data_IF_115472854899
#
_entry.id   IF_115472854899
#
_cell.length_a   1.000
_cell.length_b   1.000
_cell.length_c   1.000
_cell.angle_alpha   90.00
_cell.angle_beta   90.00
_cell.angle_gamma   90.00
#
_symmetry.space_group_name_H-M   'P 1'
#
loop_
_entity.id
_entity.type
_entity.pdbx_description
1 polymer ?
#
# COMPACT_ATOMS: atom_id res chain seq x y z
N UNK A 1 45.15 20.10 26.15
CA UNK A 1 43.17 20.17 25.94
C UNK A 1 42.34 19.91 27.10
N UNK A 2 43.60 19.45 28.29
CA UNK A 2 42.15 19.50 29.21
C UNK A 2 41.75 20.85 29.50
N UNK A 3 42.73 21.78 29.91
CA UNK A 3 42.61 23.25 30.99
C UNK A 3 41.65 24.04 29.85
N UNK A 4 41.24 24.11 28.18
CA UNK A 4 40.25 24.67 27.80
C UNK A 4 38.72 23.95 27.85
N UNK A 5 38.68 22.76 27.76
CA UNK A 5 37.52 22.23 27.99
C UNK A 5 36.87 22.34 29.57
N UNK A 6 37.31 22.71 30.65
CA UNK A 6 36.93 23.25 31.48
C UNK A 6 37.01 24.80 31.43
N UNK A 7 37.60 25.44 31.07
CA UNK A 7 36.96 27.17 30.83
C UNK A 7 35.84 27.33 29.94
N UNK A 8 35.74 26.51 29.03
CA UNK A 8 34.07 26.25 28.30
C UNK A 8 32.92 26.16 28.95
N UNK A 9 33.40 24.48 29.75
CA UNK A 9 32.38 24.10 30.28
C UNK A 9 32.24 25.21 31.83
N UNK A 10 32.98 25.68 32.57
CA UNK A 10 32.54 26.68 33.35
C UNK A 10 31.79 28.01 32.38
N UNK A 11 31.99 28.50 31.80
CA UNK A 11 31.11 29.22 30.42
C UNK A 11 30.47 29.08 30.26
N UNK A 12 29.72 28.13 30.04
CA UNK A 12 28.13 27.35 29.59
C UNK A 12 27.71 27.41 31.29
N UNK A 13 28.30 27.09 31.93
CA UNK A 13 27.59 26.89 33.24
C UNK A 13 27.13 28.31 33.97
N UNK A 14 28.22 29.86 33.91
CA UNK A 14 27.68 30.65 34.29
C UNK A 14 26.84 31.56 33.18
N UNK A 15 26.67 31.23 31.85
CA UNK A 15 25.58 31.53 30.83
C UNK A 15 24.72 30.51 31.07
N UNK A 16 24.14 29.80 31.68
CA UNK A 16 23.31 29.13 31.93
C UNK A 16 22.41 29.36 33.69
N UNK A 17 23.22 29.60 34.48
CA UNK A 17 23.24 30.04 35.87
C UNK A 17 22.60 31.96 35.28
N UNK A 18 23.18 32.50 34.89
CA UNK A 18 23.18 33.82 34.80
C UNK A 18 21.38 33.80 33.22
N UNK A 19 21.00 33.04 33.05
CA UNK A 19 19.86 33.01 32.53
C UNK A 19 18.69 32.13 33.12
N UNK A 20 18.91 31.61 33.87
CA UNK A 20 18.22 30.41 35.30
C UNK A 20 17.68 32.31 35.90
N UNK A 21 18.76 32.69 36.66
CA UNK A 21 18.96 33.98 37.35
C UNK A 21 17.72 35.24 36.90
N UNK A 22 17.93 35.48 35.78
CA UNK A 22 17.21 35.93 34.58
C UNK A 22 15.46 36.38 34.64
N UNK A 23 15.70 35.06 34.69
CA UNK A 23 14.10 34.27 34.34
C UNK A 23 13.54 34.32 36.08
N UNK A 24 14.62 34.03 37.11
CA UNK A 24 13.81 34.17 38.70
C UNK A 24 13.51 35.74 38.99
N UNK A 25 14.73 36.52 38.81
CA UNK A 25 14.38 37.41 38.95
C UNK A 25 13.14 38.55 38.42
N UNK A 26 12.63 38.04 37.11
CA UNK A 26 11.06 38.30 36.53
C UNK A 26 10.43 37.83 37.03
N UNK A 27 10.16 36.79 37.90
CA UNK A 27 9.45 36.11 38.43
C UNK A 27 9.22 36.36 39.52
N UNK A 28 10.26 36.98 40.48
CA UNK A 28 10.20 37.77 41.79
C UNK A 28 9.68 39.51 41.94
N UNK A 29 9.78 39.77 41.01
CA UNK A 29 9.86 41.02 40.63
C UNK A 29 8.20 41.64 40.63
N UNK A 30 7.67 40.57 40.25
CA UNK A 30 5.90 41.05 40.51
C UNK A 30 4.99 39.85 41.60
N UNK A 31 5.92 39.65 42.58
CA UNK A 31 5.65 39.09 44.49
C UNK A 31 5.04 40.19 44.26
N UNK A 32 5.19 41.60 44.56
CA UNK A 32 4.75 42.72 45.44
C UNK A 32 3.94 43.87 44.69
N UNK A 33 3.75 43.87 43.66
CA UNK A 33 3.18 44.78 42.69
C UNK A 33 1.20 44.81 42.98
N UNK A 34 1.17 46.25 43.09
CA UNK A 34 -0.32 46.59 42.78
C UNK A 34 -0.86 45.50 42.03
N UNK A 35 -0.93 44.90 40.86
CA UNK A 35 -1.63 44.21 39.89
C UNK A 35 -1.44 43.15 40.66
N UNK A 36 -0.51 42.51 41.71
CA UNK A 36 -0.68 40.97 42.15
C UNK A 36 -0.88 40.86 42.90
N UNK A 37 -1.25 41.88 43.84
CA UNK A 37 -2.44 41.95 45.25
C UNK A 37 -4.12 42.26 44.86
N UNK A 38 -4.51 42.48 43.56
CA UNK A 38 -5.72 42.84 43.68
C UNK A 38 -6.85 41.19 43.01
N UNK A 39 -7.49 40.98 43.73
CA UNK A 39 -8.42 39.94 43.72
C UNK A 39 -8.68 39.39 42.78
N UNK A 40 -8.98 40.37 41.39
CA UNK A 40 -9.04 40.49 40.17
C UNK A 40 -7.42 39.49 39.35
N UNK A 41 -6.73 39.77 39.76
CA UNK A 41 -5.54 39.15 39.28
C UNK A 41 -5.48 37.75 39.34
N UNK A 42 -5.82 37.23 40.59
CA UNK A 42 -5.67 35.55 41.16
C UNK A 42 -6.67 35.09 40.33
N UNK A 43 -7.73 35.47 39.92
CA UNK A 43 -8.58 35.10 39.16
C UNK A 43 -8.23 35.01 37.34
N UNK A 44 -7.81 35.99 37.24
CA UNK A 44 -7.19 36.13 36.18
C UNK A 44 -5.60 35.20 35.59
N UNK A 45 -5.33 34.83 36.76
CA UNK A 45 -3.63 34.00 36.52
C UNK A 45 -4.10 32.52 36.53
N UNK A 46 -5.46 32.06 37.46
CA UNK A 46 -5.74 30.90 37.38
C UNK A 46 -6.73 30.47 36.55
N UNK A 47 -7.08 31.33 35.58
CA UNK A 47 -8.58 31.48 34.63
C UNK A 47 -7.59 30.56 33.17
N UNK A 48 -7.20 29.41 33.65
CA UNK A 48 -6.85 28.31 32.37
C UNK A 48 -8.10 28.88 31.42
N UNK A 49 -7.69 29.45 29.86
CA UNK A 49 -9.02 29.70 29.06
C UNK A 49 -9.09 28.49 28.74
N UNK A 50 -10.14 27.34 29.55
CA UNK A 50 -11.30 26.20 28.78
C UNK A 50 -12.19 27.29 28.99
N UNK A 51 -12.91 28.13 27.46
CA UNK A 51 -13.97 28.86 27.47
C UNK A 51 -14.96 27.79 27.46
N UNK A 52 -16.12 27.35 28.56
CA UNK A 52 -16.73 26.17 28.64
C UNK A 52 -17.82 26.11 27.01
N UNK A 53 -17.43 25.30 26.52
CA UNK A 53 -17.93 25.33 24.88
C UNK A 53 -19.47 24.74 25.20
N UNK A 54 -19.86 24.48 25.85
CA UNK A 54 -21.06 23.94 26.25
C UNK A 54 -22.06 25.33 26.36
N UNK A 55 -21.88 26.65 26.91
CA UNK A 55 -22.55 27.63 27.31
C UNK A 55 -22.27 29.04 26.13
N UNK A 56 -21.83 28.35 24.96
CA UNK A 56 -21.41 29.62 23.94
C UNK A 56 -22.84 29.06 23.09
N UNK A 57 -23.31 30.27 23.14
CA UNK A 57 -24.89 30.77 22.38
C UNK A 57 -24.17 31.11 20.90
N UNK A 58 -24.70 30.96 19.73
CA UNK A 58 -24.41 31.44 18.61
C UNK A 58 -23.34 32.07 18.29
N UNK A 59 -22.07 31.14 18.39
CA UNK A 59 -20.91 31.44 18.02
C UNK A 59 -20.89 31.87 16.65
N UNK A 60 -21.19 31.60 15.56
CA UNK A 60 -20.98 31.45 14.35
C UNK A 60 -22.28 33.14 13.36
N UNK A 61 -21.40 33.43 12.09
CA UNK A 61 -22.40 34.17 12.14
C UNK A 61 -23.36 33.63 10.67
N UNK A 62 -23.18 32.52 10.41
CA UNK A 62 -24.39 31.73 9.79
C UNK A 62 -25.45 31.14 10.67
N UNK A 63 -26.31 31.09 10.15
CA UNK A 63 -27.46 30.56 10.93
C UNK A 63 -27.62 29.05 10.63
N UNK A 64 -27.33 28.22 9.99
CA UNK A 64 -27.42 26.77 9.66
C UNK A 64 -26.24 26.53 10.28
N UNK A 65 -25.20 27.11 10.91
CA UNK A 65 -23.76 26.76 11.67
C UNK A 65 -24.53 26.90 12.97
N UNK A 66 -24.83 27.77 13.27
CA UNK A 66 -25.52 27.75 14.69
C UNK A 66 -26.19 26.81 14.95
N UNK A 67 -27.11 26.27 14.38
CA UNK A 67 -28.24 24.84 14.29
C UNK A 67 -27.38 23.56 13.88
N UNK A 68 -26.43 23.34 13.58
CA UNK A 68 -25.21 22.64 13.94
C UNK A 68 -24.88 22.72 15.08
N UNK A 69 -24.30 23.49 15.59
CA UNK A 69 -23.37 23.87 17.11
C UNK A 69 -24.49 23.58 18.25
N UNK A 70 -25.91 24.14 17.99
CA UNK A 70 -26.95 23.93 19.08
C UNK A 70 -27.56 22.10 19.13
N UNK A 71 -27.27 21.92 17.99
CA UNK A 71 -27.45 19.91 18.07
C UNK A 71 -26.03 19.26 18.36
N UNK A 72 -24.94 20.05 18.24
CA UNK A 72 -23.63 19.13 18.68
C UNK A 72 -23.46 19.87 20.01
N UNK A 73 -23.90 20.75 20.61
CA UNK A 73 -23.70 20.83 21.77
C UNK A 73 -24.35 20.10 22.52
N UNK A 74 -25.61 19.62 22.91
CA UNK A 74 -26.29 18.23 22.90
C UNK A 74 -25.63 16.60 22.72
N UNK A 75 -25.02 16.61 21.65
CA UNK A 75 -24.81 15.14 21.32
C UNK A 75 -23.07 14.95 21.53
N UNK A 76 -22.02 15.66 21.60
CA UNK A 76 -20.90 16.01 21.74
C UNK A 76 -20.03 15.52 23.03
N UNK A 77 -19.32 15.12 23.21
CA UNK A 77 -17.99 15.15 24.19
C UNK A 77 -17.14 16.30 24.09
N UNK A 78 -16.71 17.04 24.64
CA UNK A 78 -15.75 18.40 24.81
C UNK A 78 -14.77 18.11 23.64
N UNK A 79 -14.39 17.21 23.91
CA UNK A 79 -12.12 17.21 22.91
C UNK A 79 -13.46 17.42 21.49
N UNK A 80 -14.23 16.62 21.36
CA UNK A 80 -15.32 16.24 19.36
C UNK A 80 -16.21 17.60 19.43
N UNK A 81 -16.06 18.50 20.65
CA UNK A 81 -17.21 20.07 20.45
C UNK A 81 -15.85 21.12 20.11
N UNK A 82 -14.75 20.77 20.98
CA UNK A 82 -13.67 21.60 20.55
C UNK A 82 -13.04 21.72 19.11
N UNK A 83 -13.14 20.39 18.77
CA UNK A 83 -12.69 20.04 17.14
C UNK A 83 -13.67 20.13 16.30
N UNK A 84 -14.79 20.48 16.44
CA UNK A 84 -15.98 20.67 15.52
C UNK A 84 -15.85 22.20 15.56
N UNK A 85 -15.65 23.00 16.97
CA UNK A 85 -15.98 24.44 16.91
C UNK A 85 -14.58 25.00 16.07
N UNK A 86 -13.73 24.64 15.69
CA UNK A 86 -12.29 24.75 15.45
C UNK A 86 -12.71 24.79 13.27
N UNK A 87 -13.88 23.71 12.94
CA UNK A 87 -13.72 23.14 11.79
C UNK A 87 -15.23 23.97 11.13
N UNK A 88 -16.15 24.46 11.95
CA UNK A 88 -16.69 25.38 11.66
C UNK A 88 -17.27 26.52 11.47
N UNK A 89 -16.18 27.31 12.35
CA UNK A 89 -15.26 28.81 12.53
C UNK A 89 -14.54 28.73 11.11
N UNK A 90 -13.77 27.87 10.55
CA UNK A 90 -13.07 28.16 9.29
C UNK A 90 -14.20 27.70 8.07
N UNK A 91 -15.17 27.03 8.35
CA UNK A 91 -15.98 27.12 7.36
C UNK A 91 -17.30 28.08 7.56
N UNK A 92 -17.37 29.36 8.04
CA UNK A 92 -18.18 30.32 8.61
C UNK A 92 -17.27 31.36 7.74
N UNK A 93 -15.65 31.39 8.41
CA UNK A 93 -15.22 32.45 7.20
C UNK A 93 -15.40 32.26 5.71
N UNK A 94 -15.26 30.82 5.29
CA UNK A 94 -15.55 30.70 3.79
C UNK A 94 -16.45 31.02 3.40
N UNK A 95 -18.03 31.00 4.04
CA UNK A 95 -19.00 31.15 4.07
C UNK A 95 -19.22 32.76 3.58
N UNK A 96 -18.93 33.13 4.39
CA UNK A 96 -18.52 34.76 4.58
C UNK A 96 -18.17 35.43 3.43
N UNK A 97 -16.79 34.72 2.99
CA UNK A 97 -16.16 35.14 1.91
C UNK A 97 -16.50 34.64 0.18
N UNK A 98 -17.71 33.69 0.62
CA UNK A 98 -18.28 33.56 -0.42
C UNK A 98 -19.84 34.40 -1.03
N UNK A 99 -20.10 34.56 0.40
CA UNK A 99 -21.60 35.04 0.14
C UNK A 99 -21.13 36.84 -0.27
N UNK A 100 -19.84 37.13 0.19
CA UNK A 100 -19.06 38.74 -0.73
C UNK A 100 -18.76 38.61 -1.80
N UNK A 101 -18.43 37.36 -2.45
CA UNK A 101 -18.09 36.51 -3.79
C UNK A 101 -19.39 36.91 -5.16
N UNK A 102 -20.37 35.86 -4.30
CA UNK A 102 -21.86 36.01 -5.02
C UNK A 102 -22.29 37.21 -5.01
N UNK A 103 -22.74 38.10 -4.30
CA UNK A 103 -22.87 39.26 -4.33
C UNK A 103 -22.20 40.12 -5.47
N UNK A 104 -20.83 40.01 -6.24
CA UNK A 104 -20.43 40.21 -6.91
C UNK A 104 -20.77 39.66 -8.15
N UNK A 105 -21.74 38.59 -8.46
CA UNK A 105 -21.93 37.58 -9.61
C UNK A 105 -21.08 36.98 -9.90
N UNK A 106 -19.57 36.73 -9.42
CA UNK A 106 -18.59 35.64 -9.71
C UNK A 106 -18.70 34.18 -9.58
N UNK A 107 -19.89 33.93 -9.08
CA UNK A 107 -19.99 32.30 -9.09
C UNK A 107 -21.33 31.96 -9.94
N UNK A 108 -21.16 32.07 -10.85
CA UNK A 108 -22.43 31.53 -11.93
C UNK A 108 -23.14 30.48 -12.29
N UNK A 109 -21.61 29.50 -11.69
CA UNK A 109 -21.53 28.30 -11.99
C UNK A 109 -22.67 27.65 -10.73
N UNK A 110 -22.58 28.31 -9.46
CA UNK A 110 -22.83 27.79 -8.21
C UNK A 110 -21.79 26.43 -8.01
N UNK A 111 -20.29 26.47 -8.15
CA UNK A 111 -19.20 25.48 -7.85
C UNK A 111 -19.11 25.51 -6.28
N UNK A 112 -18.49 26.66 -6.13
CA UNK A 112 -18.32 26.96 -4.63
C UNK A 112 -19.12 26.64 -3.81
N UNK A 113 -20.54 27.48 -3.92
CA UNK A 113 -21.63 27.02 -3.12
C UNK A 113 -22.10 25.55 -3.11
N UNK A 114 -22.01 24.90 -4.05
CA UNK A 114 -21.76 23.45 -3.51
C UNK A 114 -20.91 22.88 -3.16
N UNK A 115 -19.77 22.92 -3.59
CA UNK A 115 -18.26 23.15 -2.87
C UNK A 115 -18.37 22.91 -1.39
N UNK A 116 -18.73 24.18 -0.52
CA UNK A 116 -19.49 24.66 0.75
C UNK A 116 -20.69 23.73 1.40
N UNK A 117 -21.46 23.33 0.09
CA UNK A 117 -22.45 22.32 0.92
C UNK A 117 -22.05 21.30 1.02
N UNK A 118 -20.89 20.76 0.12
CA UNK A 118 -20.66 19.38 0.54
C UNK A 118 -19.81 19.53 1.62
N UNK A 119 -18.85 20.41 2.06
CA UNK A 119 -17.87 20.33 3.09
C UNK A 119 -18.30 20.45 4.28
N UNK A 120 -19.81 21.44 4.34
CA UNK A 120 -20.76 21.01 5.60
C UNK A 120 -21.16 19.68 5.55
N UNK A 121 -21.10 19.22 4.64
CA UNK A 121 -21.88 18.15 4.80
C UNK A 121 -21.13 17.03 5.30
N UNK A 122 -20.00 17.04 4.80
CA UNK A 122 -19.05 15.86 5.43
C UNK A 122 -18.40 16.28 7.21
N UNK A 123 -18.60 17.45 7.14
CA UNK A 123 -18.35 17.85 8.96
C UNK A 123 -19.07 17.40 9.47
N UNK A 124 -20.69 17.70 9.20
CA UNK A 124 -21.55 17.08 9.88
C UNK A 124 -21.73 15.35 9.69
N UNK A 125 -21.15 14.88 8.73
CA UNK A 125 -21.13 13.08 8.57
C UNK A 125 -19.84 12.82 9.78
N UNK A 126 -18.88 13.52 10.16
CA UNK A 126 -17.36 13.07 10.42
C UNK A 126 -17.74 12.97 12.58
N UNK A 127 -19.25 13.59 12.63
CA UNK A 127 -19.54 13.80 14.43
C UNK A 127 -20.63 13.38 14.24
N UNK A 128 -20.76 12.31 13.32
CA UNK A 128 -22.79 11.99 13.26
C UNK A 128 -24.22 13.13 13.52
N UNK A 129 -23.85 14.29 13.19
CA UNK A 129 -25.08 15.05 12.87
C UNK A 129 -26.00 15.25 11.92
N UNK A 130 -25.72 14.08 11.55
CA UNK A 130 -26.61 13.56 10.08
C UNK A 130 -27.94 13.40 10.24
N UNK A 131 -28.21 12.53 11.08
CA UNK A 131 -29.39 11.63 11.65
C UNK A 131 -30.64 12.77 11.47
N UNK A 132 -30.82 13.77 11.21
CA UNK A 132 -32.48 14.31 10.88
C UNK A 132 -32.60 14.69 9.41
N UNK A 133 -31.39 14.62 8.34
CA UNK A 133 -31.41 14.74 7.31
C UNK A 133 -32.10 13.70 6.52
N UNK A 134 -33.78 13.18 6.77
CA UNK A 134 -34.14 12.16 5.94
C UNK A 134 -33.94 12.43 4.32
N UNK A 135 -33.71 13.63 3.55
CA UNK A 135 -33.60 14.02 2.15
C UNK A 135 -31.63 13.88 1.53
N UNK A 136 -31.22 13.61 2.52
CA UNK A 136 -29.53 13.24 2.00
C UNK A 136 -29.43 12.09 1.96
N UNK A 137 -30.28 10.98 2.20
CA UNK A 137 -29.29 9.59 2.26
C UNK A 137 -28.67 9.19 0.91
N UNK A 138 -28.40 9.75 -0.07
CA UNK A 138 -27.88 9.12 -1.36
C UNK A 138 -26.19 8.75 -0.75
N UNK A 139 -26.22 7.34 -0.52
CA UNK A 139 -25.44 6.97 0.18
C UNK A 139 -23.87 7.38 -0.67
N UNK A 140 -24.10 7.27 -2.45
CA UNK A 140 -22.98 7.76 -2.82
C UNK A 140 -22.27 9.48 -3.03
N UNK A 141 -23.43 10.18 -2.71
CA UNK A 141 -22.10 11.59 -2.40
C UNK A 141 -22.10 11.61 -0.84
N UNK A 142 -22.11 10.43 -0.49
CA UNK A 142 -21.40 10.18 0.98
C UNK A 142 -19.21 10.13 0.91
N UNK A 143 -18.96 10.82 -0.19
CA UNK A 143 -17.61 11.01 0.27
C UNK A 143 -17.08 10.87 1.96
N UNK A 144 -16.38 10.08 2.46
CA UNK A 144 -15.87 10.98 4.01
C UNK A 144 -14.87 11.25 3.37
N UNK A 145 -14.77 12.53 4.51
CA UNK A 145 -14.14 13.72 3.88
C UNK A 145 -12.69 13.55 5.15
N UNK A 146 -11.39 13.47 3.81
CA UNK A 146 -10.15 13.28 4.38
C UNK A 146 -10.02 14.54 5.87
N UNK A 147 -10.07 14.15 7.25
CA UNK A 147 -9.14 14.67 8.40
C UNK A 147 -7.91 15.37 8.19
N UNK A 148 -7.76 16.68 8.00
CA UNK A 148 -6.66 17.14 8.06
C UNK A 148 -5.71 17.25 9.00
N UNK A 149 -5.23 16.26 9.46
CA UNK A 149 -4.39 15.77 10.09
C UNK A 149 -4.42 14.18 10.96
N UNK A 150 -5.05 13.20 10.62
CA UNK A 150 -4.48 12.23 10.73
C UNK A 150 -3.38 11.48 10.79
N UNK A 151 -2.94 10.96 11.86
CA UNK A 151 -1.75 10.39 12.62
C UNK A 151 -0.91 9.22 11.42
N UNK A 152 -2.16 8.48 11.22
CA UNK A 152 -1.62 7.32 10.66
C UNK A 152 -1.37 7.20 8.85
N UNK A 153 -1.50 8.94 8.58
CA UNK A 153 -1.04 9.03 7.29
C UNK A 153 0.58 8.98 7.30
N UNK A 154 1.36 9.15 8.36
CA UNK A 154 2.57 9.49 8.49
C UNK A 154 3.27 8.46 7.87
N UNK A 155 2.77 7.21 8.21
CA UNK A 155 3.17 5.96 7.72
C UNK A 155 2.97 5.10 6.45
N UNK A 156 2.26 5.83 5.70
CA UNK A 156 1.11 5.30 4.72
C UNK A 156 1.98 5.95 3.29
N UNK A 157 3.16 7.19 3.66
CA UNK A 157 3.99 7.73 2.87
C UNK A 157 5.16 6.85 2.02
N UNK A 158 5.27 5.74 2.31
CA UNK A 158 6.49 4.69 1.55
C UNK A 158 6.19 3.61 1.26
N UNK A 159 5.08 3.66 0.76
CA UNK A 159 4.03 2.26 0.17
C UNK A 159 4.81 2.84 -1.63
N UNK A 160 6.15 2.09 -1.75
CA UNK A 160 6.15 2.30 -3.54
C UNK A 160 5.19 1.76 -4.55
N UNK A 161 4.55 0.53 -4.26
CA UNK A 161 3.42 -0.41 -4.87
C UNK A 161 2.05 -0.21 -4.02
N UNK A 162 1.36 -0.28 -4.84
CA UNK A 162 -0.23 -0.77 -3.86
C UNK A 162 -0.25 -1.63 -3.08
N UNK A 163 0.18 -2.59 -3.55
CA UNK A 163 0.02 -3.68 -2.82
C UNK A 163 1.32 -4.12 -1.74
N UNK A 164 0.72 -4.32 -0.55
CA UNK A 164 1.51 -4.68 0.43
C UNK A 164 3.12 -5.86 0.57
N UNK A 165 2.40 -7.17 -0.02
CA UNK A 165 3.62 -7.93 -0.31
C UNK A 165 4.82 -7.51 -1.41
N UNK A 166 4.37 -7.07 -2.16
CA UNK A 166 5.35 -6.26 -2.85
C UNK A 166 6.63 -5.24 -2.31
N UNK A 167 5.70 -4.25 -1.57
CA UNK A 167 6.52 -3.53 -0.69
C UNK A 167 7.64 -4.48 0.52
N UNK A 168 6.92 -5.17 1.05
CA UNK A 168 7.88 -6.49 1.88
C UNK A 168 8.81 -7.17 0.63
N UNK A 169 8.66 -7.45 -0.06
CA UNK A 169 9.58 -7.95 -1.48
C UNK A 169 10.76 -7.11 -1.73
N UNK A 170 10.23 -5.80 -2.19
CA UNK A 170 11.01 -4.73 -2.48
C UNK A 170 12.05 -4.66 -1.09
N UNK A 171 11.70 -4.43 -0.06
CA UNK A 171 12.63 -4.40 0.88
C UNK A 171 13.62 -5.21 1.08
N UNK A 172 12.74 -6.17 0.89
CA UNK A 172 13.67 -7.19 1.03
C UNK A 172 15.29 -7.30 -0.33
N UNK A 173 15.02 -6.78 -1.48
CA UNK A 173 15.32 -6.72 -2.41
C UNK A 173 16.59 -5.69 -2.19
N UNK A 174 16.26 -4.12 -1.09
CA UNK A 174 16.91 -3.37 -1.34
C UNK A 174 18.04 -3.60 -0.41
N UNK A 175 17.84 -4.95 0.45
CA UNK A 175 18.82 -5.54 1.48
C UNK A 175 19.25 -6.43 0.99
N UNK A 176 19.34 -7.23 -0.06
CA UNK A 176 19.80 -8.22 -0.49
C UNK A 176 20.77 -7.59 -1.75
N UNK A 177 21.44 -6.55 -1.52
CA UNK A 177 22.13 -6.05 -2.12
C UNK A 177 22.35 -6.02 -3.69
N UNK A 178 21.36 -5.67 -4.52
CA UNK A 178 21.51 -5.71 -6.34
C UNK A 178 22.21 -4.04 -6.67
N UNK A 179 22.93 -4.71 -7.66
CA UNK A 179 23.40 -3.16 -8.30
C UNK A 179 22.26 -2.33 -8.55
N UNK A 180 22.57 -0.88 -8.88
CA UNK A 180 21.56 0.14 -8.96
C UNK A 180 20.80 0.21 -10.53
N UNK A 181 21.71 -0.63 -11.33
CA UNK A 181 20.81 -0.86 -12.39
C UNK A 181 19.70 -2.52 -12.35
N UNK A 182 20.46 -3.08 -11.55
CA UNK A 182 19.78 -4.73 -11.22
C UNK A 182 18.30 -4.04 -10.83
N UNK A 183 18.37 -3.25 -9.64
CA UNK A 183 17.31 -2.85 -8.53
C UNK A 183 16.16 -1.71 -9.38
N UNK A 184 17.02 -0.70 -10.56
CA UNK A 184 15.89 -0.49 -11.69
C UNK A 184 15.28 -1.23 -12.13
N UNK A 185 16.13 -2.21 -13.22
CA UNK A 185 15.33 -3.06 -14.03
C UNK A 185 14.22 -4.57 -12.77
N UNK A 186 14.71 -4.41 -11.79
CA UNK A 186 13.67 -5.45 -10.49
C UNK A 186 12.56 -4.17 -10.50
N UNK A 187 12.81 -3.03 -10.22
CA UNK A 187 11.68 -2.21 -9.98
C UNK A 187 10.99 -2.17 -11.38
N UNK A 188 11.22 -2.33 -12.56
CA UNK A 188 10.30 -2.11 -13.46
C UNK A 188 9.31 -3.63 -13.45
N UNK A 189 9.85 -4.19 -13.04
CA UNK A 189 9.15 -6.13 -13.33
C UNK A 189 8.37 -6.07 -12.01
N UNK A 190 8.68 -5.20 -10.67
CA UNK A 190 7.65 -5.32 -9.65
C UNK A 190 6.35 -4.40 -10.50
N UNK A 191 6.94 -2.99 -10.82
CA UNK A 191 5.52 -1.97 -11.51
C UNK A 191 4.76 -3.16 -12.48
N UNK A 192 5.42 -3.81 -13.06
CA UNK A 192 4.69 -4.71 -14.65
C UNK A 192 3.80 -5.41 -13.41
N UNK A 193 4.03 -6.06 -12.41
CA UNK A 193 3.16 -6.92 -11.83
C UNK A 193 2.13 -6.35 -11.23
N UNK A 194 2.36 -5.17 -10.93
CA UNK A 194 0.86 -3.93 -10.48
C UNK A 194 0.17 -4.01 -11.57
N UNK A 195 0.50 -3.51 -12.54
CA UNK A 195 0.00 -3.50 -13.99
C UNK A 195 -0.95 -4.65 -14.04
N UNK A 196 -0.21 -6.15 -13.83
CA UNK A 196 -0.56 -6.80 -14.18
C UNK A 196 -2.04 -7.33 -12.92
N UNK A 197 -1.92 -7.21 -11.82
CA UNK A 197 -2.92 -7.16 -10.82
C UNK A 197 -3.94 -6.11 -10.82
N UNK A 198 -3.89 -4.82 -11.13
CA UNK A 198 -4.80 -3.92 -11.51
C UNK A 198 -5.79 -4.33 -12.61
N UNK A 199 -4.91 -4.50 -13.59
CA UNK A 199 -6.02 -5.63 -14.87
C UNK A 199 -6.45 -6.88 -14.75
N UNK A 200 -5.91 -7.60 -13.84
CA UNK A 200 -7.17 -9.00 -12.88
C UNK A 200 -8.05 -8.21 -12.43
N UNK A 201 -7.86 -7.32 -11.75
CA UNK A 201 -8.98 -6.36 -10.95
C UNK A 201 -10.11 -5.86 -11.72
N UNK A 202 -9.76 -4.85 -12.64
CA UNK A 202 -10.91 -4.61 -13.58
C UNK A 202 -11.34 -5.40 -14.59
N UNK A 203 -10.73 -6.58 -14.66
CA UNK A 203 -11.29 -7.96 -15.25
C UNK A 203 -12.03 -8.39 -14.30
N UNK A 204 -12.17 -8.75 -13.13
CA UNK A 204 -12.71 -9.51 -11.94
C UNK A 204 -14.06 -8.44 -11.87
N UNK A 205 -13.69 -7.06 -11.77
CA UNK A 205 -15.21 -5.89 -11.88
C UNK A 205 -15.97 -6.18 -13.50
N UNK A 206 -15.43 -6.94 -14.75
CA UNK A 206 -16.13 -6.63 -15.57
C UNK A 206 -16.56 -8.16 -15.64
N UNK A 207 -16.07 -8.79 -15.05
CA UNK A 207 -16.72 -10.49 -15.04
C UNK A 207 -17.97 -10.43 -14.45
N UNK A 208 -19.23 -10.39 -14.93
CA UNK A 208 -20.38 -10.66 -14.65
C UNK A 208 -21.49 -9.26 -15.04
N UNK A 209 -20.64 -7.97 -15.26
CA UNK A 209 -21.29 -7.04 -15.31
C UNK A 209 -21.75 -7.05 -16.98
N UNK A 210 -22.09 -8.32 -17.24
CA UNK A 210 -22.75 -8.40 -18.61
C UNK A 210 -23.90 -6.80 -18.55
N UNK A 211 -24.03 -5.44 -19.14
CA UNK A 211 -24.56 -4.58 -19.69
C UNK A 211 -25.29 -4.15 -17.99
N UNK A 212 -24.40 -4.10 -16.70
CA UNK A 212 -25.17 -3.51 -16.00
C UNK A 212 -24.77 -2.03 -15.38
N UNK A 213 -23.81 -1.62 -16.33
CA UNK A 213 -23.11 -0.20 -16.05
C UNK A 213 -23.47 0.53 -17.76
N UNK A 214 -24.37 -0.12 -18.05
CA UNK A 214 -25.59 0.60 -19.15
C UNK A 214 -26.70 0.11 -18.54
N UNK A 215 -26.55 1.65 -17.31
CA UNK A 215 -28.05 2.16 -16.82
C UNK A 215 -29.26 1.50 -17.72
N UNK A 216 -30.29 1.14 -17.23
CA UNK A 216 -31.86 0.78 -18.33
C UNK A 216 -31.74 1.40 -18.75
N UNK A 217 -32.13 2.88 -18.36
CA UNK A 217 -32.37 3.94 -19.23
C UNK A 217 -31.21 5.17 -20.09
N UNK A 218 -29.78 4.52 -19.68
CA UNK A 218 -29.09 5.19 -20.75
C UNK A 218 -29.09 4.79 -22.18
N UNK A 219 -29.45 6.34 -22.95
CA UNK A 219 -29.08 6.39 -24.30
C UNK A 219 -27.76 6.43 -24.66
N UNK A 220 -27.25 4.72 -25.43
CA UNK A 220 -26.22 4.91 -25.90
C UNK A 220 -25.72 6.04 -27.40
N UNK A 221 -25.57 7.31 -26.98
CA UNK A 221 -25.32 7.82 -27.87
C UNK A 221 -23.84 7.20 -28.92
N UNK A 222 -23.17 6.58 -28.43
CA UNK A 222 -21.96 6.10 -29.82
C UNK A 222 -23.21 5.03 -30.43
N UNK A 223 -23.94 4.00 -30.27
CA UNK A 223 -24.31 3.04 -30.32
C UNK A 223 -25.93 4.09 -32.13
N UNK A 224 -25.81 5.36 -31.45
CA UNK A 224 -26.87 5.89 -32.00
C UNK A 224 -27.11 5.67 -33.96
N UNK A 225 -26.05 6.10 -34.41
CA UNK A 225 -25.79 6.24 -35.50
C UNK A 225 -25.73 4.74 -36.18
N UNK A 226 -25.85 3.80 -35.47
CA UNK A 226 -25.99 2.20 -36.19
C UNK A 226 -26.86 1.31 -35.50
N UNK A 227 -28.33 2.28 -35.03
CA UNK A 227 -29.29 1.76 -34.88
C UNK A 227 -29.99 1.25 -36.10
N UNK A 228 -30.63 0.27 -36.27
CA UNK A 228 -30.96 -0.62 -37.22
C UNK A 228 -29.81 -0.25 -38.65
N UNK A 229 -29.14 -0.28 -38.48
CA UNK A 229 -28.24 -0.97 -39.71
C UNK A 229 -27.46 -1.85 -39.38
N UNK A 230 -27.83 -2.68 -40.57
CA UNK A 230 -27.55 -4.14 -40.64
C UNK A 230 -25.96 -4.24 -41.44
N UNK A 231 -24.86 -4.64 -40.07
CA UNK A 231 -23.56 -4.65 -41.09
C UNK A 231 -23.38 -5.72 -42.17
N UNK A 232 -22.54 -5.18 -42.70
CA UNK A 232 -22.58 -5.95 -43.96
C UNK A 232 -21.49 -7.50 -43.97
N UNK A 233 -21.35 -7.23 -42.23
CA UNK A 233 -20.57 -8.31 -41.46
C UNK A 233 -21.78 -9.14 -41.26
N UNK A 234 -21.44 -10.85 -41.62
CA UNK A 234 -22.80 -11.48 -40.83
C UNK A 234 -22.57 -12.33 -39.65
N UNK A 235 -21.38 -11.77 -39.09
CA UNK A 235 -21.13 -11.93 -37.60
C UNK A 235 -21.52 -10.77 -36.73
N UNK A 236 -21.36 -9.40 -37.00
CA UNK A 236 -21.85 -8.82 -36.52
C UNK A 236 -23.59 -8.53 -36.11
N UNK A 237 -24.26 -9.24 -37.07
CA UNK A 237 -25.94 -9.00 -37.08
C UNK A 237 -26.10 -10.26 -36.08
N UNK A 238 -25.56 -11.04 -35.77
CA UNK A 238 -26.09 -12.40 -34.52
C UNK A 238 -26.50 -11.84 -33.44
N UNK A 239 -27.75 -12.21 -33.31
CA UNK A 239 -28.34 -11.88 -31.76
C UNK A 239 -27.74 -13.13 -31.00
N UNK A 240 -26.94 -12.60 -30.04
CA UNK A 240 -26.05 -13.59 -29.18
C UNK A 240 -27.44 -14.14 -28.23
N UNK A 241 -27.50 -15.40 -28.85
CA UNK A 241 -28.23 -17.00 -27.89
C UNK A 241 -27.46 -16.39 -26.56
N UNK A 242 -28.49 -17.07 -25.87
CA UNK A 242 -28.20 -17.24 -24.03
C UNK A 242 -27.34 -18.41 -24.05
N UNK A 243 -27.12 -19.24 -25.01
CA UNK A 243 -25.68 -20.41 -25.37
C UNK A 243 -24.66 -19.47 -25.58
N UNK A 244 -24.34 -18.76 -26.57
CA UNK A 244 -23.18 -17.98 -26.67
C UNK A 244 -22.97 -16.88 -26.05
N UNK A 245 -23.63 -16.47 -25.03
CA UNK A 245 -23.48 -15.27 -24.17
C UNK A 245 -22.93 -16.21 -22.83
N UNK A 246 -23.47 -17.61 -22.13
CA UNK A 246 -22.80 -18.74 -21.42
C UNK A 246 -21.46 -18.86 -21.37
N UNK A 247 -21.00 -19.22 -22.85
CA UNK A 247 -19.81 -19.53 -23.45
C UNK A 247 -19.38 -18.28 -23.50
N UNK A 248 -19.23 -17.45 -23.77
CA UNK A 248 -18.33 -16.15 -23.79
C UNK A 248 -17.70 -16.00 -22.23
N UNK A 249 -18.89 -16.33 -21.23
CA UNK A 249 -18.70 -15.72 -19.59
C UNK A 249 -18.01 -16.90 -19.17
N UNK A 250 -18.11 -18.17 -19.67
CA UNK A 250 -16.98 -18.83 -19.87
C UNK A 250 -15.57 -18.90 -19.82
N UNK A 251 -15.56 -17.94 -21.44
CA UNK A 251 -14.15 -18.23 -21.64
C UNK A 251 -13.38 -16.76 -21.35
N UNK A 252 -14.93 -15.56 -20.62
CA UNK A 252 -14.06 -14.71 -19.68
C UNK A 252 -14.05 -15.29 -18.65
N UNK A 253 -14.13 -16.43 -17.41
CA UNK A 253 -13.87 -17.14 -16.72
C UNK A 253 -12.81 -17.95 -17.15
N UNK A 254 -12.28 -18.13 -18.22
CA UNK A 254 -11.23 -18.82 -18.28
C UNK A 254 -9.88 -18.38 -18.49
N UNK A 255 -9.91 -16.87 -19.24
CA UNK A 255 -9.35 -15.84 -18.88
C UNK A 255 -8.68 -15.55 -17.87
N UNK A 256 -10.05 -15.35 -17.49
CA UNK A 256 -9.60 -14.63 -15.59
C UNK A 256 -8.54 -15.57 -14.90
N UNK A 257 -8.99 -16.83 -14.74
CA UNK A 257 -8.36 -17.98 -14.79
C UNK A 257 -6.93 -17.96 -14.74
N UNK A 258 -6.18 -17.65 -16.50
CA UNK A 258 -5.03 -17.68 -16.60
C UNK A 258 -4.20 -16.59 -16.52
N UNK A 259 -5.05 -15.63 -15.86
CA UNK A 259 -4.37 -14.38 -15.41
C UNK A 259 -3.99 -14.65 -14.16
N UNK A 260 -5.25 -15.01 -13.33
CA UNK A 260 -4.78 -15.25 -11.92
C UNK A 260 -3.76 -16.44 -11.93
N UNK A 261 -3.56 -17.19 -12.65
CA UNK A 261 -2.58 -18.36 -12.61
C UNK A 261 -0.85 -17.16 -13.23
N UNK A 262 -1.31 -16.12 -14.23
CA UNK A 262 -0.32 -15.68 -14.29
C UNK A 262 0.58 -14.83 -13.57
N UNK A 263 -0.64 -14.06 -12.66
CA UNK A 263 -0.04 -13.43 -11.78
C UNK A 263 0.94 -14.29 -10.20
N UNK A 264 0.06 -15.69 -10.14
CA UNK A 264 0.58 -16.23 -9.31
C UNK A 264 2.43 -16.62 -9.28
N UNK A 265 2.28 -16.96 -10.59
CA UNK A 265 3.57 -17.41 -11.31
C UNK A 265 4.74 -16.40 -11.37
N UNK A 266 4.13 -15.34 -11.85
CA UNK A 266 5.27 -13.91 -12.10
C UNK A 266 5.45 -13.23 -10.70
N UNK A 267 4.88 -13.41 -9.33
CA UNK A 267 4.94 -12.92 -8.44
C UNK A 267 6.08 -13.94 -7.91
N UNK A 268 6.03 -15.50 -7.79
CA UNK A 268 6.69 -16.52 -7.53
C UNK A 268 7.88 -16.52 -8.10
N UNK A 269 8.10 -15.96 -9.31
CA UNK A 269 9.64 -15.54 -10.11
C UNK A 269 10.05 -14.58 -9.80
N UNK A 270 9.33 -13.04 -9.41
CA UNK A 270 10.00 -12.24 -8.78
C UNK A 270 10.63 -12.67 -7.21
N UNK A 271 9.99 -13.48 -6.55
CA UNK A 271 10.56 -13.72 -5.12
C UNK A 271 11.38 -14.39 -5.26
N UNK A 272 11.73 -15.54 -6.19
CA UNK A 272 13.12 -16.30 -6.63
C UNK A 272 14.05 -15.22 -7.24
N UNK A 273 13.78 -14.05 -8.04
CA UNK A 273 14.64 -12.94 -8.27
C UNK A 273 15.12 -12.87 -7.22
N UNK A 274 14.35 -11.69 -6.07
CA UNK A 274 14.83 -10.97 -4.92
C UNK A 274 15.67 -11.92 -3.51
N UNK A 275 15.08 -12.98 -3.86
CA UNK A 275 16.13 -14.22 -3.01
C UNK A 275 17.38 -14.53 -3.64
N UNK A 276 17.43 -14.13 -4.73
CA UNK A 276 18.85 -14.90 -5.59
C UNK A 276 19.97 -13.49 -5.62
N UNK A 277 19.97 -12.88 -5.08
CA UNK A 277 20.89 -11.61 -4.65
C UNK A 277 21.93 -11.13 -4.49
N UNK A 278 23.06 -10.70 -4.83
CA UNK A 278 24.62 -10.80 -4.53
C UNK A 278 24.84 -10.90 -3.36
N UNK A 279 23.94 -10.44 -2.12
CA UNK A 279 24.27 -10.51 -0.69
C UNK A 279 22.88 -11.28 -0.02
N UNK A 280 22.20 -11.42 -0.67
CA UNK A 280 21.05 -12.88 -0.18
C UNK A 280 21.54 -13.98 0.35
N UNK A 281 21.72 -13.91 1.63
CA UNK A 281 22.23 -14.80 2.42
C UNK A 281 21.73 -16.24 2.77
N UNK A 282 21.01 -16.90 1.52
CA UNK A 282 20.37 -17.70 2.08
C UNK A 282 19.96 -18.54 0.79
N UNK A 283 20.55 -19.71 0.01
CA UNK A 283 20.08 -20.54 -0.89
C UNK A 283 18.49 -20.87 -0.89
N UNK A 284 17.56 -20.97 -2.20
CA UNK A 284 16.31 -21.37 -2.02
C UNK A 284 15.78 -22.57 -1.80
N UNK A 285 17.16 -23.82 -2.09
CA UNK A 285 16.83 -24.95 -1.48
C UNK A 285 17.24 -25.36 -0.61
N UNK A 286 16.39 -25.75 0.46
CA UNK A 286 16.59 -26.20 2.22
C UNK A 286 17.95 -27.14 2.03
N UNK A 287 18.01 -28.30 1.10
CA UNK A 287 19.31 -29.03 0.95
C UNK A 287 20.63 -28.01 0.78
N UNK A 288 20.98 -27.08 0.39
CA UNK A 288 21.75 -26.66 -0.53
C UNK A 288 21.62 -25.45 0.93
N UNK A 289 20.83 -25.25 1.71
CA UNK A 289 20.91 -24.57 2.97
C UNK A 289 21.47 -25.00 4.29
N UNK A 290 21.33 -26.11 4.32
CA UNK A 290 21.89 -27.43 5.44
C UNK A 290 23.34 -27.65 4.81
N UNK A 291 23.39 -27.63 4.09
CA UNK A 291 25.34 -28.06 3.10
C UNK A 291 25.89 -26.45 3.41
N UNK A 292 25.42 -25.51 3.35
CA UNK A 292 26.03 -23.68 3.45
C UNK A 292 26.54 -24.02 5.50
N UNK A 293 25.10 -24.11 6.13
CA UNK A 293 25.02 -24.08 7.79
C UNK A 293 26.31 -24.94 7.92
N UNK A 294 26.73 -26.25 7.66
CA UNK A 294 27.21 -27.20 8.04
C UNK A 294 28.96 -26.73 7.11
N UNK A 295 28.80 -26.22 6.11
CA UNK A 295 30.44 -25.41 5.71
C UNK A 295 30.65 -24.14 6.34
N UNK A 296 29.42 -23.35 7.46
CA UNK A 296 29.84 -22.33 8.10
C UNK A 296 30.39 -22.62 9.20
N UNK A 297 30.21 -24.13 9.51
CA UNK A 297 30.05 -24.47 10.76
C UNK A 297 31.34 -24.82 11.34
N UNK A 298 32.04 -25.44 9.88
CA UNK A 298 33.56 -25.91 9.96
C UNK A 298 34.87 -24.95 9.36
N UNK A 299 35.99 -25.13 9.80
CA UNK A 299 36.92 -24.79 9.73
C UNK A 299 37.83 -24.13 8.35
N UNK A 300 37.00 -23.60 7.40
CA UNK A 300 37.02 -22.95 6.28
C UNK A 300 38.04 -22.12 6.26
N UNK A 301 38.72 -21.76 5.61
CA UNK A 301 39.34 -20.19 5.38
C UNK A 301 38.34 -19.38 4.33
N UNK A 302 38.32 -18.35 4.42
CA UNK A 302 37.68 -17.61 3.39
C UNK A 302 37.53 -17.53 2.23
N UNK A 303 38.63 -17.87 1.74
CA UNK A 303 38.79 -18.51 0.03
C UNK A 303 38.18 -19.90 -0.10
N UNK A 304 38.21 -20.57 0.69
CA UNK A 304 37.80 -21.97 0.57
C UNK A 304 35.99 -21.80 0.81
N UNK A 305 35.96 -21.15 1.58
CA UNK A 305 34.39 -20.60 1.61
C UNK A 305 33.20 -19.99 0.72
N UNK A 306 34.12 -18.85 0.03
CA UNK A 306 34.02 -18.71 -1.05
C UNK A 306 33.77 -19.89 -2.46
N UNK A 307 34.71 -20.56 -2.43
CA UNK A 307 34.95 -21.84 -3.30
C UNK A 307 33.63 -22.70 -3.15
N UNK A 308 33.21 -23.29 -1.93
CA UNK A 308 32.35 -23.78 -1.89
C UNK A 308 30.61 -23.31 -1.84
N UNK A 309 30.67 -21.60 -1.80
CA UNK A 309 29.76 -20.79 -1.91
C UNK A 309 29.31 -20.84 -3.44
N UNK A 310 30.39 -21.10 -4.44
CA UNK A 310 30.15 -20.74 -5.96
C UNK A 310 29.42 -21.98 -6.30
N UNK A 311 30.43 -23.14 -5.24
CA UNK A 311 29.97 -24.35 -6.18
C UNK A 311 28.40 -25.03 -6.02
N UNK A 312 27.88 -24.72 -4.39
CA UNK A 312 26.56 -24.57 -3.91
C UNK A 312 25.52 -24.09 -4.81
N UNK A 313 26.19 -22.84 -5.51
CA UNK A 313 24.77 -22.21 -6.11
C UNK A 313 24.81 -23.09 -7.68
N UNK A 314 26.04 -23.59 -8.05
CA UNK A 314 26.07 -24.18 -9.10
C UNK A 314 24.95 -25.80 -8.96
N UNK A 315 25.16 -26.03 -7.85
CA UNK A 315 24.78 -27.44 -7.42
C UNK A 315 22.98 -27.01 -7.12
N UNK A 316 22.61 -25.91 -6.54
CA UNK A 316 21.64 -24.87 -6.67
C UNK A 316 20.65 -24.68 -8.15
N UNK A 317 21.33 -24.25 -9.12
CA UNK A 317 21.17 -23.88 -10.32
C UNK A 317 20.93 -25.34 -11.10
N UNK A 318 21.61 -26.47 -10.93
CA UNK A 318 21.20 -27.91 -11.61
C UNK A 318 20.15 -28.19 -11.06
N UNK A 319 19.82 -28.17 -9.70
CA UNK A 319 18.73 -28.81 -8.68
C UNK A 319 17.14 -28.24 -9.54
N UNK A 320 17.23 -26.72 -9.69
CA UNK A 320 16.11 -26.10 -9.70
C UNK A 320 16.03 -26.37 -11.33
N UNK A 321 16.95 -26.72 -12.12
CA UNK A 321 16.57 -27.39 -13.39
C UNK A 321 16.13 -28.60 -13.60
N UNK A 322 16.61 -29.79 -12.78
CA UNK A 322 15.80 -30.91 -12.13
C UNK A 322 14.47 -31.18 -11.83
N UNK A 323 14.25 -29.83 -11.06
CA UNK A 323 12.93 -30.06 -10.81
C UNK A 323 11.90 -29.16 -12.06
N UNK A 324 12.65 -28.31 -12.52
CA UNK A 324 11.90 -28.08 -14.04
C UNK A 324 11.47 -29.17 -14.53
N UNK A 325 12.48 -30.13 -15.02
CA UNK A 325 12.59 -31.51 -15.76
C UNK A 325 11.59 -32.21 -15.15
N UNK A 326 11.37 -32.52 -14.16
CA UNK A 326 10.26 -33.09 -13.37
C UNK A 326 9.09 -32.61 -13.77
N UNK A 327 9.16 -31.40 -13.11
CA UNK A 327 7.25 -31.03 -13.97
C UNK A 327 7.27 -30.59 -15.25
N UNK A 328 7.51 -30.67 -16.17
CA UNK A 328 7.65 -30.82 -17.65
C UNK A 328 7.65 -32.12 -17.97
N UNK A 329 8.31 -32.66 -17.32
CA UNK A 329 7.88 -33.98 -17.51
C UNK A 329 6.34 -34.77 -17.06
N UNK A 330 6.12 -34.09 -16.02
CA UNK A 330 4.74 -34.91 -15.24
C UNK A 330 3.29 -34.02 -15.96
N UNK A 331 3.93 -32.85 -16.34
CA UNK A 331 2.58 -32.01 -17.67
C UNK A 331 2.70 -32.86 -18.58
N UNK A 332 3.84 -33.72 -19.02
CA UNK A 332 3.67 -34.29 -21.08
C UNK A 332 2.93 -35.75 -20.50
N UNK A 333 3.71 -36.47 -19.42
CA UNK A 333 2.52 -37.71 -18.69
C UNK A 333 1.49 -37.67 -18.83
N UNK A 334 0.60 -36.47 -18.08
CA UNK A 334 -0.60 -36.08 -17.82
C UNK A 334 -0.99 -35.87 -19.17
N UNK A 335 -0.74 -35.03 -20.11
CA UNK A 335 -1.26 -34.63 -21.51
C UNK A 335 -1.30 -35.71 -22.08
N UNK A 336 -0.50 -36.53 -22.08
CA UNK A 336 -0.42 -38.21 -23.24
C UNK A 336 -1.30 -39.04 -22.26
N UNK A 337 -1.73 -39.00 -21.30
CA UNK A 337 -2.38 -39.97 -20.75
C UNK A 337 -3.64 -40.94 -21.42
N UNK A 338 -3.87 -39.99 -22.04
CA UNK A 338 -5.25 -40.15 -22.81
C UNK A 338 -5.00 -40.47 -24.74
N UNK A 339 -3.65 -40.45 -24.88
CA UNK A 339 -3.30 -40.32 -26.29
C UNK A 339 -2.60 -41.89 -27.40
N UNK A 340 -2.86 -42.87 -27.41
CA UNK A 340 -2.38 -44.32 -27.78
C UNK A 340 -1.26 -44.18 -28.77
N UNK A 341 -0.41 -42.58 -29.27
CA UNK A 341 0.66 -42.64 -30.06
C UNK A 341 1.72 -43.34 -30.24
N UNK A 342 1.61 -44.55 -30.72
CA UNK A 342 3.70 -45.01 -30.50
C UNK A 342 4.19 -44.10 -31.05
N UNK A 343 4.58 -43.41 -31.68
CA UNK A 343 5.52 -42.40 -32.02
C UNK A 343 6.17 -41.51 -31.09
N UNK A 344 4.69 -41.40 -30.04
CA UNK A 344 5.47 -40.03 -28.80
C UNK A 344 6.13 -41.14 -27.52
N UNK A 345 5.73 -42.16 -27.71
CA UNK A 345 6.99 -43.18 -26.63
C UNK A 345 8.22 -42.75 -26.66
N UNK A 346 8.71 -42.94 -27.75
CA UNK A 346 10.47 -42.37 -27.93
C UNK A 346 10.38 -41.18 -27.78
N UNK A 347 9.62 -39.71 -27.51
CA UNK A 347 10.02 -38.58 -26.81
C UNK A 347 9.82 -38.48 -25.21
N UNK A 348 8.88 -39.80 -24.63
CA UNK A 348 8.84 -39.85 -23.11
C UNK A 348 9.80 -40.69 -22.76
N UNK A 349 10.26 -41.89 -23.55
CA UNK A 349 11.46 -42.41 -23.69
C UNK A 349 12.90 -41.50 -23.22
N UNK A 350 13.07 -40.56 -24.20
CA UNK A 350 14.10 -40.03 -24.44
C UNK A 350 14.23 -38.84 -23.29
N UNK A 351 13.10 -38.30 -22.78
CA UNK A 351 12.78 -37.12 -21.60
C UNK A 351 13.30 -37.60 -20.47
N UNK A 352 12.72 -39.15 -20.03
CA UNK A 352 13.28 -40.15 -18.68
C UNK A 352 14.77 -40.21 -18.93
N UNK A 353 15.12 -40.73 -20.48
CA UNK A 353 16.60 -40.73 -19.93
C UNK A 353 17.63 -39.78 -20.28
N UNK A 354 16.78 -38.44 -20.28
CA UNK A 354 17.47 -36.90 -19.83
C UNK A 354 17.45 -36.55 -18.49
N UNK A 355 16.36 -36.99 -17.82
CA UNK A 355 15.81 -36.97 -16.37
C UNK A 355 16.50 -37.58 -15.68
N UNK A 356 17.30 -39.05 -15.83
CA UNK A 356 18.02 -39.99 -14.93
C UNK A 356 19.13 -39.59 -15.40
N UNK A 357 20.10 -38.88 -16.32
CA UNK A 357 20.94 -38.21 -16.91
C UNK A 357 21.43 -37.01 -16.02
N UNK A 358 20.23 -36.22 -15.63
CA UNK A 358 20.33 -34.88 -14.85
C UNK A 358 20.24 -35.23 -13.33
N UNK A 359 19.03 -36.29 -12.93
CA UNK A 359 19.39 -36.94 -11.56
C UNK A 359 21.16 -37.19 -11.05
N UNK A 360 21.29 -38.19 -11.82
CA UNK A 360 22.78 -38.50 -11.40
C UNK A 360 23.82 -37.56 -11.59
N UNK A 361 23.55 -36.61 -12.53
CA UNK A 361 24.90 -35.97 -12.39
C UNK A 361 24.58 -34.70 -11.14
N UNK A 362 23.17 -34.50 -10.43
CA UNK A 362 22.47 -33.77 -9.86
C UNK A 362 23.43 -34.50 -8.05
N UNK A 363 23.04 -36.12 -7.92
CA UNK A 363 24.10 -36.75 -7.23
C UNK A 363 25.45 -37.10 -6.86
N UNK A 364 25.78 -37.02 -8.07
CA UNK A 364 27.41 -36.84 -8.02
C UNK A 364 27.85 -35.52 -7.56
N UNK A 365 27.10 -33.98 -8.26
CA UNK A 365 28.15 -33.37 -7.72
C UNK A 365 27.39 -32.60 -5.86
N UNK A 366 26.19 -33.26 -5.59
CA UNK A 366 25.86 -33.58 -3.86
C UNK A 366 27.30 -34.74 -3.38
N UNK A 367 27.52 -35.58 -3.81
CA UNK A 367 28.40 -36.47 -3.22
C UNK A 367 29.86 -35.53 -2.83
N UNK A 368 30.06 -35.36 -3.99
CA UNK A 368 31.76 -34.35 -4.37
C UNK A 368 31.58 -33.25 -3.56
N UNK A 369 30.75 -32.33 -3.03
CA UNK A 369 30.23 -31.49 -2.19
C UNK A 369 30.05 -31.47 -0.54
N UNK A 370 29.12 -33.08 -0.47
CA UNK A 370 28.95 -33.37 1.20
C UNK A 370 30.53 -33.43 1.21
N UNK A 371 31.91 -34.73 0.49
CA UNK A 371 33.17 -35.01 1.09
C UNK A 371 33.86 -34.10 0.96
N UNK A 372 33.57 -32.76 0.45
CA UNK A 372 34.85 -31.81 0.44
C UNK A 372 34.24 -31.36 1.91
N UNK A 373 32.96 -30.64 2.31
CA UNK A 373 32.18 -30.13 3.35
C UNK A 373 32.88 -30.89 4.69
N UNK A 374 32.45 -32.33 4.43
CA UNK A 374 32.92 -33.43 5.92
C UNK A 374 34.21 -33.50 5.70
N UNK A 375 35.00 -33.64 4.93
CA UNK A 375 36.56 -34.03 5.16
C UNK A 375 37.29 -32.93 6.18
N UNK A 376 36.24 -31.78 6.26
CA UNK A 376 36.75 -30.64 7.03
C UNK A 376 36.00 -30.54 8.02
N UNK A 377 34.93 -31.17 8.36
CA UNK A 377 34.16 -31.20 9.82
C UNK A 377 35.00 -32.81 10.19
N UNK A 378 35.60 -33.74 9.63
CA UNK A 378 36.53 -34.98 10.65
C UNK A 378 37.76 -34.30 11.13
N UNK A 379 38.15 -33.50 10.55
CA UNK A 379 39.67 -32.63 11.30
C UNK A 379 39.23 -32.08 12.26
#
# INVERSE_FOLDING_TARGET
MVRSALVVAAIALSVLIALQGVDADKKQSKKYSKEANDPHFQQVKQEKYDPDFKSIQRPFRMAKLNLVWAKAQNRLTEPKLKSLYMELKIHDKEEIAWKQLNSQHKDKDGLKADELRRKLIGIMSSYDLLEHFDDTQDTEKLKPYKKFHDAEERHRNKSLFKDKKLNRLWEKAEISGFTAEELKSLKQEFDHHQDKVDVYYSLLENIGTVDTDKHENAINTEDLDTYNLISNDVNENDIKTHAQNVKSFENDLNTLRGHHTGIKDHYDRLERLVSSGPHSQDFIEPKVQGLWRVAQASNFTVKELESIKTELHHFESRLLKLRHLHAEHALQKEKYKGEKVKDKSSRFEEMEDQLKKQTRKVEKLQENIEKTIFKHTEL
#
